data_IF_257201994923
#
_entry.id   IF_257201994923
#
_cell.length_a   1.000
_cell.length_b   1.000
_cell.length_c   1.000
_cell.angle_alpha   90.00
_cell.angle_beta   90.00
_cell.angle_gamma   90.00
#
_symmetry.space_group_name_H-M   'P 1'
#
loop_
_entity.id
_entity.type
_entity.pdbx_description
1 polymer ?
#
# COMPACT_ATOMS: atom_id res chain seq x y z
N UNK A 1 -32.00 9.24 -37.04
CA UNK A 1 -32.25 9.38 -35.75
C UNK A 1 -31.15 8.67 -35.18
N UNK A 2 -30.30 9.40 -34.12
CA UNK A 2 -29.26 9.21 -33.25
C UNK A 2 -29.77 8.67 -32.09
N UNK A 3 -29.15 7.46 -31.50
CA UNK A 3 -29.89 6.35 -30.06
C UNK A 3 -29.32 7.28 -29.74
N UNK A 4 -30.38 7.79 -28.55
CA UNK A 4 -30.10 8.53 -27.30
C UNK A 4 -28.73 7.49 -26.07
N UNK A 5 -29.13 6.55 -26.21
CA UNK A 5 -28.53 5.40 -25.22
C UNK A 5 -26.98 5.73 -25.21
N UNK A 6 -26.43 5.79 -26.46
CA UNK A 6 -25.35 5.34 -26.47
C UNK A 6 -24.33 6.79 -26.03
N UNK A 7 -24.57 8.07 -25.57
CA UNK A 7 -24.32 9.09 -25.04
C UNK A 7 -24.18 8.78 -23.57
N UNK A 8 -24.98 8.11 -23.08
CA UNK A 8 -25.27 7.35 -21.40
C UNK A 8 -24.53 6.36 -20.86
N UNK A 9 -23.91 5.57 -22.06
CA UNK A 9 -22.78 4.90 -22.22
C UNK A 9 -21.28 5.63 -22.18
N UNK A 10 -21.20 6.18 -22.68
CA UNK A 10 -19.44 7.03 -22.45
C UNK A 10 -19.81 7.86 -21.48
N UNK A 11 -20.52 8.20 -20.67
CA UNK A 11 -20.67 8.76 -19.43
C UNK A 11 -20.24 7.98 -17.99
N UNK A 12 -21.13 6.69 -18.31
CA UNK A 12 -20.97 5.39 -17.37
C UNK A 12 -19.24 5.09 -17.27
N UNK A 13 -19.01 4.90 -18.28
CA UNK A 13 -17.62 4.06 -18.47
C UNK A 13 -16.57 5.20 -17.93
N UNK A 14 -16.47 6.44 -18.00
CA UNK A 14 -15.78 7.66 -17.49
C UNK A 14 -15.55 7.39 -16.05
N UNK A 15 -16.64 7.07 -15.35
CA UNK A 15 -16.72 7.12 -13.66
C UNK A 15 -16.45 6.09 -13.48
N UNK A 16 -15.97 5.42 -14.21
CA UNK A 16 -15.59 3.37 -13.67
C UNK A 16 -13.86 3.77 -14.05
N UNK A 17 -13.54 4.47 -14.75
CA UNK A 17 -12.10 5.02 -15.21
C UNK A 17 -11.57 5.84 -14.30
N UNK A 18 -12.16 6.74 -13.77
CA UNK A 18 -11.77 7.79 -12.49
C UNK A 18 -11.61 7.01 -11.27
N UNK A 19 -12.44 5.80 -11.18
CA UNK A 19 -12.52 5.07 -9.69
C UNK A 19 -10.97 4.16 -9.60
N UNK A 20 -11.02 3.46 -11.41
CA UNK A 20 -9.41 2.43 -11.01
C UNK A 20 -8.26 3.17 -10.96
N UNK A 21 -8.50 4.88 -11.74
CA UNK A 21 -7.08 5.53 -11.13
C UNK A 21 -6.94 6.12 -10.24
N UNK A 22 -7.63 6.05 -9.09
CA UNK A 22 -7.57 6.27 -7.39
C UNK A 22 -6.31 5.51 -6.58
N UNK A 23 -7.35 3.73 -7.16
CA UNK A 23 -6.49 2.87 -6.66
C UNK A 23 -5.30 2.57 -7.33
N UNK A 24 -4.87 2.52 -8.65
CA UNK A 24 -3.71 2.52 -8.91
C UNK A 24 -2.71 3.56 -8.13
N UNK A 25 -2.99 4.74 -8.45
CA UNK A 25 -1.85 5.67 -7.63
C UNK A 25 -1.87 5.17 -6.26
N UNK A 26 -2.45 4.87 -5.44
CA UNK A 26 -2.44 4.32 -3.84
C UNK A 26 -1.20 3.40 -3.86
N UNK A 27 -1.80 2.47 -4.52
CA UNK A 27 -0.52 1.14 -4.79
C UNK A 27 0.81 1.61 -5.06
N UNK A 28 0.98 2.57 -5.91
CA UNK A 28 2.18 2.94 -6.63
C UNK A 28 2.65 3.67 -5.73
N UNK A 29 2.06 4.96 -4.96
CA UNK A 29 2.77 5.51 -3.70
C UNK A 29 3.44 4.67 -2.54
N UNK A 30 2.28 3.54 -2.59
CA UNK A 30 3.25 2.43 -1.28
C UNK A 30 4.20 1.77 -1.51
N UNK A 31 4.15 1.20 -2.43
CA UNK A 31 5.16 0.69 -3.16
C UNK A 31 6.55 1.46 -2.95
N UNK A 32 6.28 2.63 -3.50
CA UNK A 32 7.18 3.79 -3.16
C UNK A 32 8.05 4.49 -2.40
N UNK A 33 7.21 4.41 -1.42
CA UNK A 33 7.51 4.92 0.22
C UNK A 33 8.33 3.71 1.12
N UNK A 34 8.22 2.43 0.46
CA UNK A 34 8.96 1.71 1.25
C UNK A 34 8.01 1.04 2.50
N UNK A 35 7.77 -0.01 3.35
CA UNK A 35 7.67 -0.33 4.29
C UNK A 35 8.92 -0.34 5.94
N UNK A 36 8.08 -0.22 6.74
CA UNK A 36 8.60 0.33 7.77
C UNK A 36 9.03 -1.38 8.47
N UNK A 37 10.32 -1.48 9.20
CA UNK A 37 10.42 -2.90 9.59
C UNK A 37 11.07 -2.65 11.11
N UNK A 38 11.15 -3.16 12.13
CA UNK A 38 11.73 -3.43 13.21
C UNK A 38 12.62 -4.49 13.30
N UNK A 39 13.73 -4.14 13.72
CA UNK A 39 14.60 -5.27 13.83
C UNK A 39 15.08 -6.21 15.27
N UNK A 40 14.92 -7.28 15.13
CA UNK A 40 14.70 -8.54 16.22
C UNK A 40 15.93 -8.38 17.42
N UNK A 41 16.68 -7.58 16.70
CA UNK A 41 17.93 -7.58 18.22
C UNK A 41 18.40 -6.16 18.88
N UNK A 42 17.87 -5.26 17.66
CA UNK A 42 18.24 -4.13 18.61
C UNK A 42 16.85 -2.32 18.70
N UNK A 43 15.77 -3.10 17.99
CA UNK A 43 14.30 -2.76 18.18
C UNK A 43 14.63 -0.95 16.63
N UNK A 44 15.72 -1.00 16.12
CA UNK A 44 15.70 -0.05 15.18
C UNK A 44 14.83 -0.05 14.55
N UNK A 45 14.64 0.87 13.76
CA UNK A 45 13.32 1.35 12.85
C UNK A 45 14.21 1.25 11.01
N UNK A 46 13.88 0.64 10.68
CA UNK A 46 14.69 0.27 9.15
C UNK A 46 13.27 0.27 7.74
N UNK A 47 13.59 0.94 7.22
CA UNK A 47 12.54 1.52 5.99
C UNK A 47 13.31 0.68 4.49
N UNK A 48 12.70 -0.51 4.38
CA UNK A 48 12.67 -1.30 2.95
C UNK A 48 12.33 -0.82 1.83
N UNK A 49 12.24 -0.70 0.67
CA UNK A 49 11.59 -0.80 -0.89
C UNK A 49 11.81 -2.49 -1.13
N UNK A 50 10.77 -2.47 -1.77
CA UNK A 50 10.62 -3.84 -2.86
C UNK A 50 12.10 -3.91 -3.19
N UNK A 51 12.75 -4.80 -2.80
CA UNK A 51 13.93 -5.63 -4.09
C UNK A 51 15.11 -5.37 -3.18
N UNK A 52 15.26 -4.43 -1.80
CA UNK A 52 16.37 -3.93 -1.14
C UNK A 52 17.08 -5.01 -0.25
N UNK A 53 18.34 -5.27 0.02
CA UNK A 53 18.81 -6.78 0.69
C UNK A 53 18.30 -6.26 2.24
N UNK A 54 17.79 -7.45 2.65
CA UNK A 54 17.29 -7.28 4.21
C UNK A 54 18.77 -7.12 5.27
N UNK A 55 18.76 -6.11 5.54
CA UNK A 55 19.65 -6.14 6.30
C UNK A 55 19.50 -4.82 8.02
N UNK A 56 19.65 -5.01 8.64
CA UNK A 56 19.47 -3.77 10.06
C UNK A 56 20.59 -2.72 9.71
N UNK A 57 20.19 -1.57 9.78
CA UNK A 57 21.68 -0.64 9.31
C UNK A 57 22.45 -0.35 10.66
N UNK A 58 22.12 -0.72 11.53
CA UNK A 58 22.93 -0.57 12.83
C UNK A 58 23.48 -1.98 13.54
N UNK A 59 22.88 -2.86 13.56
CA UNK A 59 23.59 -3.63 13.88
C UNK A 59 23.82 -4.96 12.79
N UNK A 60 23.45 -5.20 11.88
CA UNK A 60 23.96 -5.49 10.67
C UNK A 60 23.32 -7.40 10.25
N UNK A 61 22.28 -7.43 11.50
CA UNK A 61 21.43 -8.57 11.64
C UNK A 61 20.00 -8.86 10.49
N UNK A 62 20.08 -10.18 9.98
CA UNK A 62 19.32 -9.68 8.84
C UNK A 62 17.19 -10.27 9.01
N UNK A 63 17.09 -10.21 10.13
CA UNK A 63 15.82 -10.69 10.81
C UNK A 63 15.22 -9.61 11.26
N UNK A 64 14.05 -9.17 10.84
CA UNK A 64 13.37 -7.82 10.69
C UNK A 64 11.91 -8.37 10.47
N UNK A 65 11.31 -7.52 12.03
CA UNK A 65 9.81 -7.80 12.17
C UNK A 65 8.87 -6.50 10.98
N UNK A 66 7.81 -6.87 10.30
CA UNK A 66 6.77 -5.38 9.65
C UNK A 66 6.22 -4.48 10.97
N UNK A 67 6.76 -3.67 11.06
CA UNK A 67 6.03 -2.65 12.03
C UNK A 67 4.32 -2.69 11.93
N UNK A 68 3.86 -2.74 13.42
CA UNK A 68 2.58 -2.81 13.33
C UNK A 68 1.97 -1.60 12.86
N UNK A 69 0.48 -1.61 12.64
CA UNK A 69 -0.33 -0.79 11.70
C UNK A 69 -0.77 0.67 12.74
N UNK A 70 -0.64 1.51 12.26
CA UNK A 70 -1.22 2.76 13.19
C UNK A 70 -2.65 3.08 13.65
N UNK A 71 -3.51 2.25 12.59
CA UNK A 71 -4.37 1.73 12.60
C UNK A 71 -5.37 1.51 13.62
N UNK A 72 -6.10 1.69 14.69
CA UNK A 72 -7.37 1.25 15.88
C UNK A 72 -7.74 -0.59 15.10
N UNK A 73 -7.45 -1.69 15.60
CA UNK A 73 -8.25 -2.74 15.31
C UNK A 73 -9.53 -3.30 16.37
N UNK A 74 -10.67 -3.22 15.96
CA UNK A 74 -11.58 -3.19 16.98
C UNK A 74 -11.93 -5.13 17.10
N UNK A 75 -11.39 -5.64 18.59
CA UNK A 75 -11.70 -6.81 18.72
C UNK A 75 -13.37 -7.47 20.00
N UNK A 76 -13.69 -8.35 19.57
CA UNK A 76 -14.82 -8.75 20.14
C UNK A 76 -14.07 -9.79 21.52
N UNK A 77 -14.87 -9.63 22.93
CA UNK A 77 -14.51 -10.91 23.85
C UNK A 77 -15.26 -11.68 24.06
N UNK A 78 -14.58 -12.82 22.79
CA UNK A 78 -15.43 -14.32 22.90
C UNK A 78 -14.26 -15.35 23.51
#
# INVERSE_FOLDING_TARGET
MSNPYQAQQAASSAAAASANAGFTNYVQEKINNGVNYVCGDCDSKVTLKTGDIVRCKQCGHRVLYKMRTDQIVQFEAR
#
